data_IF_281472769560
#
_entry.id   IF_281472769560
#
_cell.length_a   1.000
_cell.length_b   1.000
_cell.length_c   1.000
_cell.angle_alpha   90.00
_cell.angle_beta   90.00
_cell.angle_gamma   90.00
#
_symmetry.space_group_name_H-M   'P 1'
#
loop_
_entity.id
_entity.type
_entity.pdbx_description
1 polymer ?
#
# COMPACT_ATOMS: atom_id res chain seq x y z
N UNK A 1 -5.05 -22.35 -22.38
CA UNK A 1 -5.47 -22.46 -20.85
C UNK A 1 -5.00 -20.85 -20.94
N UNK A 2 -6.05 -20.03 -20.58
CA UNK A 2 -5.79 -18.90 -20.53
C UNK A 2 -5.11 -18.31 -19.07
N UNK A 3 -4.37 -17.65 -18.96
CA UNK A 3 -3.41 -17.31 -17.38
C UNK A 3 -4.03 -16.49 -17.17
N UNK A 4 -4.59 -16.73 -15.57
CA UNK A 4 -5.31 -15.79 -14.72
C UNK A 4 -4.42 -13.95 -14.82
N UNK A 5 -5.11 -12.91 -15.14
CA UNK A 5 -4.27 -11.82 -15.73
C UNK A 5 -4.43 -11.04 -13.77
N UNK A 6 -4.89 -11.39 -12.96
CA UNK A 6 -4.89 -10.98 -11.50
C UNK A 6 -5.60 -10.01 -11.98
N UNK A 7 -5.58 -9.35 -10.71
CA UNK A 7 -6.47 -7.72 -10.68
C UNK A 7 -6.00 -7.03 -11.63
N UNK A 8 -5.17 -6.95 -12.37
CA UNK A 8 -4.52 -5.95 -13.19
C UNK A 8 -3.83 -6.53 -13.98
N UNK A 9 -4.45 -6.51 -15.35
CA UNK A 9 -3.94 -6.75 -16.42
C UNK A 9 -2.81 -6.16 -17.06
N UNK A 10 -1.34 -6.01 -18.08
CA UNK A 10 -1.04 -5.31 -18.78
C UNK A 10 -1.73 -4.18 -19.39
N UNK A 11 -2.59 -4.03 -19.85
CA UNK A 11 -3.36 -2.86 -20.07
C UNK A 11 -4.10 -1.67 -19.44
N UNK A 12 -3.54 -2.50 -17.64
CA UNK A 12 -4.11 -1.25 -16.89
C UNK A 12 -3.21 0.07 -16.04
N UNK A 13 -3.76 0.66 -15.63
CA UNK A 13 -2.99 2.05 -15.42
C UNK A 13 -2.27 1.44 -14.09
N UNK A 14 -2.16 0.93 -13.08
CA UNK A 14 -1.81 -0.02 -12.40
C UNK A 14 -0.72 -0.64 -12.93
N UNK A 15 -0.63 -1.91 -13.91
CA UNK A 15 0.75 -2.33 -14.30
C UNK A 15 1.19 -1.23 -15.13
N UNK A 16 0.84 -0.44 -15.66
CA UNK A 16 1.90 0.09 -16.15
C UNK A 16 2.74 1.40 -15.67
N UNK A 17 2.35 1.89 -14.47
CA UNK A 17 2.60 2.76 -13.52
C UNK A 17 3.76 1.73 -12.79
N UNK A 18 3.46 0.90 -12.29
CA UNK A 18 4.21 -0.30 -11.10
C UNK A 18 5.64 -0.75 -12.04
N UNK A 19 5.40 -1.24 -12.78
CA UNK A 19 6.07 -1.95 -13.65
C UNK A 19 7.79 -1.45 -14.14
N UNK A 20 7.12 -0.03 -13.89
CA UNK A 20 9.09 1.20 -13.87
C UNK A 20 9.51 1.17 -12.65
N UNK A 21 10.83 0.39 -12.89
CA UNK A 21 11.65 0.41 -12.01
C UNK A 21 11.93 1.58 -11.00
N UNK A 22 11.74 2.99 -11.76
CA UNK A 22 11.66 4.46 -11.21
C UNK A 22 10.88 4.45 -9.79
N UNK A 23 9.31 4.11 -9.62
CA UNK A 23 8.63 4.12 -9.58
C UNK A 23 8.95 3.74 -7.82
N UNK A 24 9.98 2.46 -7.60
CA UNK A 24 10.59 1.79 -6.72
C UNK A 24 10.69 3.20 -5.85
N UNK A 25 11.53 4.33 -5.94
CA UNK A 25 12.00 5.34 -5.27
C UNK A 25 10.71 6.16 -4.62
N UNK A 26 9.64 6.07 -5.07
CA UNK A 26 8.24 6.44 -4.66
C UNK A 26 8.14 5.78 -3.48
N UNK A 27 8.43 4.73 -2.60
CA UNK A 27 8.53 4.20 -1.57
C UNK A 27 9.30 5.18 -0.51
N UNK A 28 10.24 5.07 -0.81
CA UNK A 28 11.13 5.91 -0.03
C UNK A 28 10.38 7.54 0.97
N UNK A 29 9.86 7.88 -0.48
CA UNK A 29 9.27 9.25 -0.34
C UNK A 29 7.44 9.20 0.56
N UNK A 30 7.28 7.63 0.12
CA UNK A 30 5.67 7.65 0.80
C UNK A 30 6.04 7.71 2.38
N UNK A 31 7.26 6.79 2.69
CA UNK A 31 7.66 6.49 3.88
C UNK A 31 8.30 7.85 4.74
N UNK A 32 8.46 8.63 4.19
CA UNK A 32 9.03 9.88 4.59
C UNK A 32 7.91 10.78 5.16
N UNK A 33 6.61 10.51 4.03
CA UNK A 33 5.16 10.92 4.41
C UNK A 33 4.23 10.46 5.50
N UNK A 34 4.32 8.99 5.53
CA UNK A 34 3.85 7.95 6.67
C UNK A 34 4.60 8.56 7.79
N UNK A 35 5.84 8.94 8.25
CA UNK A 35 6.37 9.39 9.33
C UNK A 35 5.87 10.86 9.73
N UNK A 36 5.21 11.79 8.82
CA UNK A 36 4.77 12.94 9.44
C UNK A 36 3.45 12.57 9.81
N UNK A 37 3.10 11.25 9.82
CA UNK A 37 1.48 11.16 10.17
C UNK A 37 1.46 10.50 12.04
N UNK A 38 1.41 11.06 13.17
CA UNK A 38 2.10 11.05 14.17
C UNK A 38 1.46 8.97 14.75
N UNK A 39 0.35 9.19 14.38
CA UNK A 39 -0.63 7.52 14.96
C UNK A 39 0.53 6.37 13.93
N UNK A 40 0.73 7.06 12.85
CA UNK A 40 1.44 5.56 11.75
C UNK A 40 2.32 5.74 12.34
N UNK A 41 3.42 6.94 12.38
CA UNK A 41 4.40 6.53 13.07
C UNK A 41 4.83 5.87 14.59
N UNK A 42 3.53 6.08 15.34
CA UNK A 42 3.71 5.62 16.60
C UNK A 42 3.32 4.01 16.31
N UNK A 43 2.77 3.52 15.33
CA UNK A 43 2.76 2.17 15.06
C UNK A 43 4.76 1.51 14.37
N UNK A 44 4.32 2.58 13.34
CA UNK A 44 6.04 1.84 12.88
C UNK A 44 6.94 2.07 14.18
N UNK A 45 6.96 2.57 14.73
CA UNK A 45 8.00 2.58 16.05
C UNK A 45 7.59 1.02 17.28
N UNK A 46 6.63 1.01 17.30
CA UNK A 46 5.84 -0.08 17.99
C UNK A 46 6.66 -1.60 17.55
N UNK A 47 6.75 -1.37 15.85
CA UNK A 47 7.46 -2.79 15.38
C UNK A 47 8.84 -2.80 15.34
N UNK A 48 9.49 -1.92 15.69
CA UNK A 48 11.36 -1.53 15.05
C UNK A 48 11.58 -2.04 14.33
N UNK A 49 11.08 -2.55 13.17
CA UNK A 49 11.26 -3.53 12.49
C UNK A 49 11.97 -2.98 11.39
N UNK A 50 11.84 -1.84 11.05
CA UNK A 50 12.76 -0.10 10.24
C UNK A 50 13.92 -0.12 10.80
N UNK A 51 14.28 -0.67 11.77
CA UNK A 51 15.33 -0.46 12.72
C UNK A 51 16.80 -1.62 12.30
N UNK A 52 15.73 -2.78 12.59
CA UNK A 52 16.86 -3.84 12.87
C UNK A 52 17.18 -4.26 11.22
N UNK A 53 16.15 -4.05 10.45
CA UNK A 53 16.44 -5.28 8.85
C UNK A 53 15.71 -4.13 8.23
N UNK A 54 15.98 -2.76 7.59
CA UNK A 54 15.51 -2.02 6.57
C UNK A 54 15.15 -2.66 5.11
N UNK A 55 16.34 -3.55 4.84
CA UNK A 55 16.32 -3.91 3.52
C UNK A 55 15.58 -5.33 3.44
N UNK A 56 15.37 -6.14 4.11
CA UNK A 56 14.33 -7.49 4.44
C UNK A 56 12.91 -6.74 4.93
N UNK A 57 12.90 -5.63 5.20
CA UNK A 57 11.11 -4.94 4.86
C UNK A 57 11.02 -4.59 3.89
N UNK A 58 11.78 -3.95 3.15
CA UNK A 58 11.30 -3.23 2.05
C UNK A 58 11.31 -4.18 0.86
N UNK A 59 12.05 -5.25 0.73
CA UNK A 59 11.88 -6.60 0.12
C UNK A 59 10.79 -7.16 0.20
N UNK A 60 10.30 -7.18 1.78
CA UNK A 60 9.51 -7.62 1.89
C UNK A 60 7.75 -7.26 1.52
N UNK A 61 7.82 -5.71 1.99
CA UNK A 61 7.24 -4.63 0.93
C UNK A 61 6.59 -4.80 -0.39
N UNK A 62 8.15 -4.70 -0.79
CA UNK A 62 8.05 -4.69 -2.40
C UNK A 62 7.43 -6.23 -3.21
N UNK A 63 7.97 -6.90 -2.41
CA UNK A 63 7.20 -8.30 -3.07
C UNK A 63 5.78 -8.30 -2.47
N UNK A 64 5.27 -8.14 -1.51
CA UNK A 64 3.39 -7.92 -0.97
C UNK A 64 2.69 -7.54 -2.37
N UNK A 65 3.84 -5.88 -2.32
CA UNK A 65 3.15 -4.82 -3.73
C UNK A 65 3.11 -5.81 -4.85
N UNK A 66 4.07 -6.30 -5.42
CA UNK A 66 4.03 -7.01 -6.71
C UNK A 66 3.04 -7.80 -6.75
N UNK A 67 2.90 -8.96 -5.87
CA UNK A 67 2.00 -9.87 -5.70
C UNK A 67 0.12 -9.22 -5.97
N UNK A 68 0.50 -8.15 -5.56
CA UNK A 68 -1.28 -7.78 -5.80
C UNK A 68 -1.18 -7.00 -7.06
N UNK A 69 -0.14 -5.96 -7.53
CA UNK A 69 -0.25 -5.63 -9.14
C UNK A 69 -0.11 -6.82 -10.39
N UNK A 70 0.93 -7.59 -9.99
CA UNK A 70 1.29 -8.50 -10.96
C UNK A 70 1.15 -10.06 -10.67
N UNK A 71 0.72 -10.38 -9.65
CA UNK A 71 0.30 -11.83 -9.45
C UNK A 71 -1.32 -12.10 -9.30
N UNK A 72 -1.45 -13.36 -9.64
CA UNK A 72 -2.68 -14.11 -9.98
C UNK A 72 -3.67 -13.57 -8.93
N UNK A 73 -4.96 -13.70 -9.01
CA UNK A 73 -5.85 -13.39 -8.42
C UNK A 73 -5.93 -14.05 -6.35
N UNK A 74 -5.17 -15.56 -6.72
CA UNK A 74 -5.11 -16.50 -5.30
C UNK A 74 -4.01 -15.90 -4.94
N UNK A 75 -2.51 -15.05 -5.37
CA UNK A 75 -1.55 -14.50 -5.29
C UNK A 75 -1.79 -13.11 -4.18
N UNK A 76 -2.42 -12.64 -4.82
CA UNK A 76 -3.05 -11.33 -4.46
C UNK A 76 -3.78 -11.33 -3.17
N UNK A 77 -4.87 -12.38 -3.02
CA UNK A 77 -5.72 -12.81 -2.28
C UNK A 77 -4.93 -12.74 -0.70
N UNK A 78 -4.14 -13.93 -1.15
CA UNK A 78 -2.91 -14.58 0.10
C UNK A 78 -2.30 -13.42 0.64
N UNK A 79 -1.33 -12.58 -0.26
CA UNK A 79 -0.76 -11.41 0.05
C UNK A 79 -1.66 -10.27 0.37
N UNK A 80 -2.52 -10.08 0.41
CA UNK A 80 -3.63 -9.42 1.34
C UNK A 80 -3.72 -10.24 2.74
N UNK A 81 -4.50 -11.07 2.55
CA UNK A 81 -4.62 -12.06 3.89
C UNK A 81 -3.24 -12.09 5.09
N UNK A 82 -1.94 -11.93 4.51
CA UNK A 82 -0.37 -12.08 4.96
C UNK A 82 -0.46 -10.80 5.49
N UNK A 83 -1.06 -9.68 4.61
CA UNK A 83 -0.97 -7.99 5.45
C UNK A 83 -1.63 -7.56 6.39
N UNK A 84 -3.19 -8.13 6.77
CA UNK A 84 -3.98 -7.55 7.43
C UNK A 84 -3.45 -8.84 8.17
N UNK A 85 -2.68 -9.94 8.36
CA UNK A 85 -2.73 -10.41 9.93
C UNK A 85 -1.49 -9.99 10.65
N UNK A 86 -0.74 -9.11 9.91
CA UNK A 86 0.47 -8.29 10.60
C UNK A 86 0.26 -6.93 10.99
N UNK A 87 -1.14 -6.51 10.26
CA UNK A 87 -1.90 -5.24 11.27
C UNK A 87 -2.15 -5.59 12.08
N UNK A 88 -3.20 -6.46 12.43
CA UNK A 88 -3.62 -7.30 13.60
C UNK A 88 -3.30 -6.68 14.75
N UNK A 89 -2.14 -7.16 14.98
CA UNK A 89 -1.12 -6.67 15.93
C UNK A 89 -0.67 -5.56 16.24
N UNK A 90 -0.68 -4.41 15.57
CA UNK A 90 -0.06 -3.62 15.47
C UNK A 90 -1.09 -2.34 16.02
N UNK A 91 -1.56 -1.89 16.93
CA UNK A 91 -2.29 -0.93 17.76
C UNK A 91 -2.01 -1.08 19.23
N UNK A 92 -2.07 0.75 19.61
CA UNK A 92 -1.67 0.73 21.00
C UNK A 92 -2.22 2.38 21.45
N UNK A 93 -1.58 3.05 21.93
CA UNK A 93 -1.66 4.72 22.55
C UNK A 93 -0.39 4.83 22.20
N UNK A 94 -0.37 6.21 22.20
CA UNK A 94 0.63 6.81 21.57
C UNK A 94 1.05 7.52 22.34
N UNK A 95 2.15 7.32 23.38
CA UNK A 95 2.91 7.81 24.54
C UNK A 95 3.16 9.58 23.95
N UNK A 96 3.22 10.03 22.81
CA UNK A 96 3.69 11.50 22.69
C UNK A 96 2.39 12.27 22.69
N UNK A 97 1.32 11.64 21.93
CA UNK A 97 0.17 12.29 21.22
C UNK A 97 -1.26 11.82 22.34
N UNK A 98 -0.95 10.94 23.25
CA UNK A 98 -1.86 10.22 23.68
C UNK A 98 -3.77 9.53 22.93
N UNK A 99 -2.95 9.56 21.13
CA UNK A 99 -4.31 9.06 20.79
C UNK A 99 -3.45 7.66 20.15
N UNK A 100 -5.02 7.35 19.70
CA UNK A 100 -5.13 5.74 19.53
C UNK A 100 -4.69 5.27 17.98
N UNK A 101 -3.57 4.21 18.44
CA UNK A 101 -3.17 3.53 16.44
C UNK A 101 -3.76 2.30 16.60
N UNK A 102 -4.07 2.09 15.13
CA UNK A 102 -4.73 1.06 14.88
C UNK A 102 -3.97 0.92 13.68
N UNK A 103 -3.29 0.24 13.29
CA UNK A 103 -2.87 -0.46 11.71
C UNK A 103 -4.30 -0.93 10.77
N UNK A 104 -5.34 -1.65 11.16
CA UNK A 104 -6.69 -1.51 10.52
C UNK A 104 -7.02 -0.73 10.83
N UNK A 105 -6.91 0.91 11.01
CA UNK A 105 -8.16 2.44 11.00
C UNK A 105 -8.15 2.66 9.52
N UNK A 106 -9.27 2.72 8.89
CA UNK A 106 -9.93 2.99 7.79
C UNK A 106 -9.22 4.29 7.39
N UNK A 107 -9.38 5.18 8.00
CA UNK A 107 -8.35 6.65 7.60
C UNK A 107 -6.58 6.39 7.78
N UNK A 108 -6.44 5.96 8.61
CA UNK A 108 -5.19 5.35 8.75
C UNK A 108 -4.57 4.97 7.92
N UNK A 109 -5.45 3.97 7.38
CA UNK A 109 -5.21 2.72 5.98
C UNK A 109 -5.11 3.78 4.99
N UNK A 110 -5.84 5.05 4.29
CA UNK A 110 -6.11 5.44 3.26
C UNK A 110 -5.26 6.45 3.45
N UNK A 111 -4.97 7.15 4.44
CA UNK A 111 -3.30 8.02 4.63
C UNK A 111 -2.45 7.17 4.01
N UNK A 112 -2.08 6.17 4.03
CA UNK A 112 -0.79 5.47 4.23
C UNK A 112 -1.22 4.95 2.35
N UNK A 113 -2.50 4.75 1.88
CA UNK A 113 -2.55 4.33 0.46
C UNK A 113 -2.42 5.63 -0.55
N UNK A 114 -2.80 6.69 0.33
CA UNK A 114 -2.74 8.13 -1.02
C UNK A 114 -1.28 8.59 -0.60
N UNK A 115 -0.63 8.47 -0.02
CA UNK A 115 0.93 8.78 -0.11
C UNK A 115 1.53 7.32 -1.15
N UNK A 116 1.38 6.45 -1.09
CA UNK A 116 1.79 5.46 -2.09
C UNK A 116 1.75 5.56 -2.83
N UNK A 117 0.14 5.99 -3.73
CA UNK A 117 -0.63 6.39 -4.93
C UNK A 117 0.39 7.81 -5.44
N UNK A 118 0.46 9.00 -4.41
CA UNK A 118 0.94 10.35 -5.02
C UNK A 118 2.72 10.13 -5.14
N UNK A 119 3.75 9.02 -4.72
CA UNK A 119 4.60 8.88 -4.65
C UNK A 119 5.22 8.17 -6.03
N UNK A 120 4.06 6.81 -6.03
CA UNK A 120 4.20 6.18 -7.67
C UNK A 120 4.00 7.57 -8.64
N UNK A 121 3.02 7.88 -8.68
CA UNK A 121 2.96 8.91 -9.72
C UNK A 121 3.89 10.10 -10.06
N UNK A 122 4.27 11.00 -9.06
CA UNK A 122 5.21 11.63 -9.09
C UNK A 122 6.42 11.09 -9.80
N UNK A 123 7.31 9.78 -9.17
CA UNK A 123 8.21 9.36 -9.76
C UNK A 123 8.22 8.79 -11.29
N UNK A 124 6.66 7.99 -11.47
CA UNK A 124 6.69 8.09 -12.83
C UNK A 124 6.18 9.36 -13.98
N UNK A 125 5.72 10.45 -12.96
CA UNK A 125 5.58 11.45 -14.05
C UNK A 125 6.67 12.24 -14.53
N UNK A 126 7.58 12.08 -13.46
CA UNK A 126 9.72 12.50 -13.55
C UNK A 126 10.41 11.71 -14.02
N UNK A 127 10.59 10.53 -14.75
CA UNK A 127 11.16 9.75 -15.37
C UNK A 127 10.70 9.10 -16.28
N UNK A 128 9.37 8.98 -16.86
CA UNK A 128 8.92 7.83 -17.89
C UNK A 128 7.88 9.46 -18.71
N UNK A 129 6.69 9.65 -18.15
CA UNK A 129 6.19 10.46 -19.04
C UNK A 129 5.02 11.59 -18.16
N UNK A 130 4.16 12.51 -18.17
CA UNK A 130 3.15 13.24 -17.69
C UNK A 130 2.22 12.51 -17.98
N UNK A 131 1.41 12.51 -16.91
CA UNK A 131 0.03 11.53 -17.07
C UNK A 131 -1.49 12.44 -17.30
N UNK A 132 -2.10 12.26 -18.41
CA UNK A 132 -3.15 13.16 -18.28
C UNK A 132 -3.74 13.16 -16.70
N UNK A 133 -5.10 14.04 -16.85
CA UNK A 133 -5.76 13.51 -15.78
C UNK A 133 -6.84 12.38 -16.12
N UNK A 134 -7.29 11.96 -16.72
CA UNK A 134 -7.93 10.84 -17.04
C UNK A 134 -7.00 9.22 -16.75
N UNK A 135 -5.74 9.65 -17.09
CA UNK A 135 -4.72 8.08 -16.73
C UNK A 135 -4.77 8.61 -15.06
N UNK A 136 -4.47 9.43 -14.47
CA UNK A 136 -4.80 9.62 -12.98
C UNK A 136 -5.83 8.85 -12.61
N UNK A 137 -6.89 9.44 -12.89
CA UNK A 137 -8.30 8.64 -12.14
C UNK A 137 -8.06 7.72 -12.31
N UNK A 138 -7.96 7.04 -13.68
CA UNK A 138 -7.91 5.14 -14.13
C UNK A 138 -7.15 4.41 -12.97
N UNK A 139 -5.83 5.14 -12.79
CA UNK A 139 -4.74 4.85 -11.90
C UNK A 139 -5.38 4.84 -10.38
N UNK A 140 -6.14 6.00 -9.78
CA UNK A 140 -6.54 6.09 -8.65
C UNK A 140 -7.88 4.89 -8.67
N UNK A 141 -8.73 4.88 -9.87
CA UNK A 141 -10.30 4.13 -9.58
C UNK A 141 -9.46 2.71 -9.21
N UNK A 142 -8.52 2.31 -9.99
CA UNK A 142 -8.25 1.01 -10.10
C UNK A 142 -7.09 0.40 -8.72
N UNK A 143 -6.61 1.39 -8.50
CA UNK A 143 -5.44 1.25 -6.70
C UNK A 143 -7.14 1.18 -6.00
N UNK A 144 -7.94 2.21 -6.04
CA UNK A 144 -9.18 2.07 -4.64
C UNK A 144 -9.63 1.00 -4.90
N UNK A 145 -10.05 -0.09 -6.02
CA UNK A 145 -10.37 -1.33 -5.98
C UNK A 145 -10.01 -2.59 -5.39
N UNK A 146 -8.64 -2.47 -5.36
CA UNK A 146 -7.99 -3.31 -4.47
C UNK A 146 -8.14 -3.12 -3.28
N UNK A 147 -7.85 -1.94 -2.66
CA UNK A 147 -7.79 -1.08 -1.27
C UNK A 147 -9.36 -1.42 -0.82
N UNK A 148 -10.56 -1.61 -1.43
CA UNK A 148 -11.87 -1.57 -0.91
C UNK A 148 -11.61 -3.30 -0.63
N UNK A 149 -11.61 -4.14 -1.46
CA UNK A 149 -11.78 -5.42 -1.87
C UNK A 149 -10.87 -6.22 -0.67
N UNK A 150 -9.50 -5.87 -0.44
CA UNK A 150 -8.68 -6.31 0.47
C UNK A 150 -8.40 -6.07 2.24
N UNK A 151 -8.65 -3.97 2.12
CA UNK A 151 -8.69 -3.85 3.02
C UNK A 151 -10.05 -3.90 3.95
N UNK A 152 -11.28 -4.05 3.08
CA UNK A 152 -12.62 -3.92 4.08
C UNK A 152 -12.66 -5.12 4.62
N UNK A 153 -12.51 -5.51 5.95
CA UNK A 153 -13.02 -5.99 6.33
C UNK A 153 -14.50 -6.72 6.31
N UNK A 154 -14.54 -7.62 6.25
CA UNK A 154 -16.11 -8.13 6.46
C UNK A 154 -17.04 -7.39 7.76
N UNK A 155 -17.89 -6.63 7.25
CA UNK A 155 -18.29 -5.64 8.41
C UNK A 155 -18.94 -6.74 9.42
N UNK A 156 -18.29 -7.34 10.07
CA UNK A 156 -19.25 -8.05 11.36
C UNK A 156 -19.79 -7.30 11.82
N UNK A 157 -21.18 -6.65 11.68
CA UNK A 157 -22.49 -6.56 11.97
C UNK A 157 -22.17 -6.62 13.74
N UNK A 158 -21.93 -6.50 14.55
CA UNK A 158 -22.18 -6.14 15.74
C UNK A 158 -23.45 -6.00 16.14
N UNK A 159 -24.00 -7.06 16.64
CA UNK A 159 -25.40 -7.49 16.81
C UNK A 159 -25.59 -6.90 18.34
#
# INVERSE_FOLDING_TARGET
>A
MNADPGYFGPDSMMWKVNKEITVLFGGARALLMHAAHPLIAAGARQTSFYQRDPWKRLIRTLSLQNSVTFGTIEEANDSATRINKLHEVINGEDEVTGGYYDALNHEQLLWVHACLQLSSIYFYEKTVKKLSDEEKDKYHTENMSVSYTHLTLPTKKRG
#
